data_IF_030871521829
#
_entry.id   IF_030871521829
#
_cell.length_a   1.000
_cell.length_b   1.000
_cell.length_c   1.000
_cell.angle_alpha   90.00
_cell.angle_beta   90.00
_cell.angle_gamma   90.00
#
_symmetry.space_group_name_H-M   'P 1'
#
loop_
_entity.id
_entity.type
_entity.pdbx_description
1 polymer ?
#
# COMPACT_ATOMS: atom_id res chain seq x y z
N UNK A 1 9.10 -24.08 25.42
CA UNK A 1 10.36 -23.24 25.03
C UNK A 1 11.59 -23.47 25.53
N UNK A 2 12.15 -24.27 26.25
CA UNK A 2 12.96 -24.42 27.75
C UNK A 2 13.71 -25.69 27.11
N UNK A 3 13.86 -26.60 26.26
CA UNK A 3 14.97 -27.74 26.03
C UNK A 3 16.26 -27.18 25.30
N UNK A 4 16.62 -25.55 25.16
CA UNK A 4 18.30 -26.18 25.06
C UNK A 4 18.95 -25.44 25.37
N UNK A 5 18.18 -24.74 26.98
CA UNK A 5 18.99 -23.60 27.74
C UNK A 5 20.22 -24.37 28.55
N UNK A 6 19.33 -25.54 29.14
CA UNK A 6 20.42 -27.05 30.22
C UNK A 6 21.67 -26.86 29.56
N UNK A 7 21.51 -27.19 27.86
CA UNK A 7 22.91 -27.82 27.21
C UNK A 7 24.23 -26.80 27.26
N UNK A 8 24.04 -25.56 27.20
CA UNK A 8 24.19 -24.86 26.77
C UNK A 8 25.23 -24.36 28.54
N UNK A 9 24.58 -24.56 29.75
CA UNK A 9 25.04 -24.11 30.60
C UNK A 9 25.82 -25.32 31.37
N UNK A 10 25.55 -26.49 30.53
CA UNK A 10 26.26 -27.76 30.92
C UNK A 10 27.78 -27.72 30.05
N UNK A 11 27.55 -26.79 28.98
CA UNK A 11 29.34 -27.09 28.06
C UNK A 11 29.58 -25.77 29.25
N UNK A 12 29.33 -24.70 28.99
CA UNK A 12 30.38 -23.71 29.96
C UNK A 12 31.04 -24.18 31.59
N UNK A 13 30.22 -24.90 32.26
CA UNK A 13 30.67 -25.90 32.91
C UNK A 13 31.89 -26.63 32.85
N UNK A 14 31.01 -27.63 32.15
CA UNK A 14 32.41 -28.18 31.57
C UNK A 14 33.89 -27.62 30.83
N UNK A 15 33.50 -26.64 30.47
CA UNK A 15 34.58 -25.96 29.80
C UNK A 15 35.14 -25.15 30.99
N UNK A 16 34.90 -24.91 31.82
CA UNK A 16 35.33 -23.91 33.02
C UNK A 16 36.05 -25.80 34.52
N UNK A 17 35.27 -26.50 34.41
CA UNK A 17 36.35 -27.46 34.83
C UNK A 17 37.42 -28.04 34.70
N UNK A 18 37.26 -28.27 32.85
CA UNK A 18 38.42 -28.36 31.66
C UNK A 18 39.58 -27.43 32.12
N UNK A 19 39.59 -26.29 31.83
CA UNK A 19 40.46 -24.79 32.15
C UNK A 19 40.65 -25.12 33.40
N UNK A 20 39.95 -25.24 34.17
CA UNK A 20 40.58 -25.54 35.78
C UNK A 20 41.59 -26.52 36.37
N UNK A 21 41.20 -27.73 35.50
CA UNK A 21 42.46 -28.71 35.58
C UNK A 21 43.60 -29.04 34.61
N UNK A 22 43.67 -28.33 33.73
CA UNK A 22 44.28 -27.72 32.92
C UNK A 22 45.51 -26.82 33.11
N UNK A 23 44.94 -25.48 34.04
CA UNK A 23 45.51 -24.76 35.26
C UNK A 23 46.65 -25.53 36.11
N UNK A 24 45.31 -26.12 37.11
CA UNK A 24 46.30 -27.13 38.01
C UNK A 24 47.28 -28.11 37.76
N UNK A 25 47.43 -28.47 36.79
CA UNK A 25 47.99 -29.58 36.21
C UNK A 25 49.68 -28.72 36.06
N UNK A 26 49.33 -27.47 35.28
CA UNK A 26 50.87 -26.83 34.91
C UNK A 26 51.58 -26.33 35.97
N UNK A 27 50.91 -26.27 37.35
CA UNK A 27 51.02 -25.53 38.53
C UNK A 27 51.77 -26.59 39.40
N UNK A 28 51.54 -27.82 39.27
CA UNK A 28 51.93 -28.77 40.37
C UNK A 28 52.94 -29.60 39.61
N UNK A 29 54.62 -28.90 39.40
CA UNK A 29 55.23 -29.05 38.52
C UNK A 29 56.10 -30.53 39.21
N UNK A 30 55.90 -31.71 38.80
CA UNK A 30 56.14 -32.53 38.64
C UNK A 30 57.13 -33.45 37.69
N UNK A 31 58.90 -33.54 38.33
CA UNK A 31 59.73 -33.55 37.48
C UNK A 31 60.32 -33.95 36.19
N UNK A 32 59.47 -35.18 35.38
CA UNK A 32 59.68 -35.97 34.07
C UNK A 32 58.62 -35.87 33.62
N UNK A 33 57.42 -36.10 33.51
CA UNK A 33 56.14 -35.84 33.26
C UNK A 33 55.41 -34.24 32.74
N UNK A 34 56.41 -33.18 33.39
CA UNK A 34 55.92 -32.34 33.35
C UNK A 34 56.69 -31.60 32.00
N UNK A 35 57.95 -31.94 30.98
CA UNK A 35 58.13 -31.67 29.78
C UNK A 35 57.58 -32.33 28.87
N UNK A 36 56.97 -33.67 28.88
CA UNK A 36 56.48 -33.98 27.81
C UNK A 36 55.20 -33.70 27.86
N UNK A 37 54.18 -33.50 29.11
CA UNK A 37 53.38 -32.62 29.08
C UNK A 37 52.99 -31.09 28.75
N UNK A 38 54.16 -30.19 28.46
CA UNK A 38 54.63 -29.44 27.94
C UNK A 38 54.80 -28.97 26.68
N UNK A 39 55.14 -30.09 26.04
CA UNK A 39 55.35 -30.35 24.57
C UNK A 39 53.78 -30.56 23.87
N UNK A 40 52.80 -31.38 24.73
CA UNK A 40 51.58 -31.34 24.26
C UNK A 40 50.81 -29.97 24.19
N UNK A 41 50.81 -29.33 25.36
CA UNK A 41 49.87 -28.36 25.65
C UNK A 41 49.71 -27.47 24.50
N UNK A 42 50.71 -27.05 23.76
CA UNK A 42 50.72 -26.06 22.25
C UNK A 42 49.18 -27.34 21.56
N UNK A 43 49.36 -28.16 21.44
CA UNK A 43 48.84 -28.76 20.53
C UNK A 43 47.14 -29.05 20.93
N UNK A 44 47.24 -29.08 22.33
CA UNK A 44 45.86 -29.19 23.30
C UNK A 44 45.09 -27.77 23.22
N UNK A 45 45.84 -26.75 23.52
CA UNK A 45 45.79 -25.17 23.00
C UNK A 45 45.02 -24.71 21.59
N UNK A 46 45.78 -25.80 20.32
CA UNK A 46 45.46 -25.76 19.05
C UNK A 46 44.45 -26.00 18.72
N UNK A 47 43.95 -27.76 19.02
CA UNK A 47 42.84 -27.89 19.40
C UNK A 47 41.42 -27.34 19.91
N UNK A 48 41.71 -26.69 21.35
CA UNK A 48 40.67 -26.19 21.63
C UNK A 48 40.27 -24.87 20.99
N UNK A 49 40.99 -24.26 20.41
CA UNK A 49 41.04 -22.95 19.55
C UNK A 49 40.07 -23.14 18.12
N UNK A 50 40.81 -24.36 17.86
CA UNK A 50 39.45 -25.06 16.44
C UNK A 50 38.55 -25.12 17.27
N UNK A 51 37.83 -26.05 18.02
CA UNK A 51 37.01 -26.61 18.76
C UNK A 51 36.05 -25.08 18.79
N UNK A 52 36.26 -24.26 19.67
CA UNK A 52 35.79 -22.64 19.95
C UNK A 52 35.32 -21.91 18.98
N UNK A 53 36.14 -22.13 17.88
CA UNK A 53 35.98 -21.41 16.36
C UNK A 53 34.46 -22.20 15.65
N UNK A 54 34.56 -23.60 15.52
CA UNK A 54 33.56 -24.56 15.27
C UNK A 54 31.97 -23.79 16.26
N UNK A 55 32.28 -24.35 17.41
CA UNK A 55 30.74 -23.97 18.19
C UNK A 55 30.34 -22.26 17.86
N UNK A 56 31.79 -21.45 17.56
CA UNK A 56 31.04 -20.24 17.13
C UNK A 56 30.71 -19.81 16.16
N UNK A 57 31.17 -20.73 15.02
CA UNK A 57 29.97 -20.65 13.55
C UNK A 57 28.94 -21.15 13.29
N UNK A 58 28.96 -22.43 14.08
CA UNK A 58 27.49 -22.92 14.64
C UNK A 58 26.25 -22.30 14.98
N UNK A 59 27.12 -21.37 16.33
CA UNK A 59 26.29 -20.57 17.03
C UNK A 59 25.45 -19.47 15.82
N UNK A 60 26.11 -18.81 15.06
CA UNK A 60 26.04 -17.65 13.92
C UNK A 60 25.24 -18.67 13.19
N UNK A 61 25.28 -19.34 12.53
CA UNK A 61 24.45 -20.45 11.56
C UNK A 61 22.95 -20.13 12.40
N UNK A 62 23.16 -20.55 13.48
CA UNK A 62 21.84 -20.81 14.29
C UNK A 62 21.47 -18.87 14.47
N UNK A 63 21.83 -17.98 14.85
CA UNK A 63 21.38 -16.97 14.72
C UNK A 63 20.97 -16.76 13.61
N UNK A 64 21.50 -16.43 12.67
CA UNK A 64 21.47 -15.56 11.43
C UNK A 64 19.80 -15.93 10.60
N UNK A 65 19.76 -17.75 10.78
CA UNK A 65 18.52 -18.45 10.55
C UNK A 65 17.10 -17.93 11.51
N UNK A 66 17.44 -17.76 12.77
CA UNK A 66 16.50 -16.62 13.78
C UNK A 66 16.16 -15.83 13.28
N UNK A 67 17.24 -14.80 12.69
CA UNK A 67 16.91 -13.80 12.32
C UNK A 67 16.07 -13.55 11.12
N UNK A 68 16.68 -14.56 9.92
CA UNK A 68 16.03 -13.97 9.31
C UNK A 68 14.06 -14.71 9.28
N UNK A 69 14.17 -15.83 9.76
CA UNK A 69 12.66 -16.23 9.93
C UNK A 69 12.09 -14.93 10.63
N UNK A 70 12.48 -14.30 11.52
CA UNK A 70 11.98 -12.97 12.71
C UNK A 70 11.69 -12.19 11.43
N UNK A 71 12.95 -11.79 10.58
CA UNK A 71 12.39 -10.94 9.53
C UNK A 71 11.07 -11.31 8.41
N UNK A 72 11.32 -12.38 8.34
CA UNK A 72 10.13 -12.79 7.43
C UNK A 72 8.85 -12.86 8.46
N UNK A 73 8.92 -13.05 9.55
CA UNK A 73 7.93 -13.13 10.52
C UNK A 73 7.21 -11.29 10.38
N UNK A 74 7.97 -10.68 10.60
CA UNK A 74 7.93 -9.30 10.86
C UNK A 74 7.33 -8.31 8.75
N UNK A 75 8.02 -8.92 7.84
CA UNK A 75 7.18 -8.99 6.75
C UNK A 75 5.79 -9.22 6.42
N UNK A 76 5.73 -10.64 7.24
CA UNK A 76 4.46 -11.17 6.86
C UNK A 76 3.38 -10.39 7.82
N UNK A 77 3.72 -9.94 8.49
CA UNK A 77 2.74 -9.02 9.61
C UNK A 77 2.14 -7.78 9.19
N UNK A 78 3.41 -7.16 8.55
CA UNK A 78 3.27 -5.29 7.94
C UNK A 78 1.85 -5.82 6.87
N UNK A 79 2.78 -7.32 5.83
CA UNK A 79 1.97 -7.00 4.82
C UNK A 79 0.44 -7.55 4.91
N UNK A 80 -0.34 -8.36 6.43
CA UNK A 80 -1.23 -8.62 6.71
C UNK A 80 -2.40 -6.68 6.91
N UNK A 81 -1.71 -6.27 7.32
CA UNK A 81 -2.89 -4.82 7.56
C UNK A 81 -2.87 -4.26 6.45
N UNK A 82 -1.49 -4.18 5.18
CA UNK A 82 -1.85 -3.41 4.05
C UNK A 82 -2.78 -4.60 3.23
N UNK A 83 -3.08 -5.69 3.19
CA UNK A 83 -3.73 -7.32 2.61
C UNK A 83 -4.91 -6.46 3.13
N UNK A 84 -5.14 -6.45 4.32
CA UNK A 84 -7.13 -5.87 4.54
C UNK A 84 -6.85 -4.82 4.19
N UNK A 85 -6.31 -3.74 4.44
CA UNK A 85 -6.82 -2.36 3.98
C UNK A 85 -7.47 -2.56 2.22
N UNK A 86 -6.52 -2.87 1.37
CA UNK A 86 -7.19 -3.35 0.08
C UNK A 86 -7.74 -4.02 -0.24
N UNK A 87 -8.36 -5.39 0.68
CA UNK A 87 -9.58 -6.26 0.34
C UNK A 87 -10.80 -5.79 0.63
N UNK A 88 -10.72 -4.83 2.02
CA UNK A 88 -11.60 -3.70 2.39
C UNK A 88 -12.12 -2.80 1.22
N UNK A 89 -10.79 -1.79 0.91
CA UNK A 89 -11.08 -1.11 -0.62
C UNK A 89 -11.97 -1.32 -1.56
N UNK A 90 -11.34 -2.63 -2.01
CA UNK A 90 -12.40 -3.45 -3.05
C UNK A 90 -13.60 -3.78 -2.78
N UNK A 91 -13.78 -4.55 -1.29
CA UNK A 91 -15.26 -5.15 -0.94
C UNK A 91 -16.23 -3.83 -1.11
N UNK A 92 -15.55 -3.23 -0.57
CA UNK A 92 -16.93 -1.71 -0.35
C UNK A 92 -16.68 -0.65 -0.54
N UNK A 93 -15.78 -0.20 -1.82
CA UNK A 93 -16.05 1.13 -2.55
C UNK A 93 -16.12 0.28 -4.03
N UNK A 94 -15.44 -0.75 -4.67
CA UNK A 94 -15.72 -1.22 -6.16
C UNK A 94 -16.58 -0.66 -6.87
N UNK A 95 -17.73 -2.01 -6.20
CA UNK A 95 -18.99 -1.48 -6.67
C UNK A 95 -19.83 -0.12 -6.47
N UNK A 96 -19.51 0.02 -5.79
CA UNK A 96 -20.46 1.88 -5.24
C UNK A 96 -19.64 2.57 -6.49
N UNK A 97 -18.24 2.88 -6.60
CA UNK A 97 -17.07 3.30 -7.91
C UNK A 97 -17.63 3.17 -9.12
N UNK A 98 -18.06 2.13 -9.51
CA UNK A 98 -18.23 1.10 -10.90
C UNK A 98 -19.89 1.81 -11.15
N UNK A 99 -20.53 1.20 -9.80
CA UNK A 99 -21.92 1.82 -10.63
C UNK A 99 -22.48 3.57 -10.68
N UNK A 100 -21.97 4.05 -9.31
CA UNK A 100 -21.79 5.41 -9.91
C UNK A 100 -21.03 6.08 -11.04
N UNK A 101 -20.22 5.37 -11.93
CA UNK A 101 -19.17 5.73 -13.01
C UNK A 101 -20.55 5.48 -14.32
N UNK A 102 -21.33 4.14 -14.11
CA UNK A 102 -22.18 3.62 -15.43
C UNK A 102 -23.66 4.58 -14.83
N UNK A 103 -23.93 5.27 -13.63
CA UNK A 103 -25.04 5.99 -13.82
C UNK A 103 -24.76 7.52 -13.87
N UNK A 104 -23.81 8.21 -14.21
CA UNK A 104 -23.39 9.65 -14.72
C UNK A 104 -23.67 9.08 -16.31
N UNK A 105 -23.47 8.19 -17.03
CA UNK A 105 -23.43 7.92 -18.21
C UNK A 105 -24.56 8.83 -19.25
N UNK A 106 -25.69 8.14 -18.49
CA UNK A 106 -27.39 8.74 -19.31
C UNK A 106 -27.04 9.90 -19.32
N UNK A 107 -26.76 10.71 -18.15
CA UNK A 107 -27.10 12.38 -17.75
C UNK A 107 -25.95 13.22 -18.79
N UNK A 108 -24.81 12.78 -18.96
CA UNK A 108 -23.38 13.09 -19.74
C UNK A 108 -23.73 12.73 -21.44
N UNK A 109 -24.58 12.04 -21.89
CA UNK A 109 -25.08 11.29 -22.63
C UNK A 109 -26.41 13.16 -23.71
N UNK A 110 -27.32 13.03 -22.55
CA UNK A 110 -28.19 14.33 -22.49
C UNK A 110 -27.79 15.49 -22.56
N UNK A 111 -26.57 16.02 -21.29
CA UNK A 111 -26.07 17.10 -21.59
C UNK A 111 -25.23 17.28 -22.88
N UNK A 112 -24.56 16.13 -23.45
CA UNK A 112 -23.75 16.59 -24.75
C UNK A 112 -24.69 16.77 -25.67
N UNK A 113 -25.51 15.66 -25.72
CA UNK A 113 -26.49 16.79 -27.03
C UNK A 113 -27.38 18.24 -26.47
N UNK A 114 -27.80 18.55 -25.45
CA UNK A 114 -27.84 19.85 -25.46
C UNK A 114 -26.75 20.84 -25.75
N UNK A 115 -26.13 20.60 -25.59
CA UNK A 115 -24.78 21.78 -25.72
C UNK A 115 -24.41 21.36 -27.14
N UNK A 116 -25.01 20.49 -28.10
CA UNK A 116 -24.61 20.39 -29.51
C UNK A 116 -25.65 21.19 -29.97
N UNK A 117 -27.13 20.91 -29.93
CA UNK A 117 -28.47 21.35 -30.40
C UNK A 117 -29.11 22.80 -29.67
N UNK A 118 -29.36 23.20 -30.23
CA UNK A 118 -29.78 24.52 -29.99
C UNK A 118 -31.40 24.61 -29.78
N UNK A 119 -31.54 24.25 -28.49
CA UNK A 119 -32.85 24.61 -28.43
C UNK A 119 -33.52 23.35 -28.57
N UNK A 120 -33.12 22.08 -29.28
CA UNK A 120 -34.13 21.12 -29.55
C UNK A 120 -33.64 19.71 -27.91
N UNK A 121 -34.13 19.77 -27.37
CA UNK A 121 -33.86 19.12 -26.23
C UNK A 121 -34.96 19.67 -24.86
N UNK A 122 -35.63 18.68 -24.59
CA UNK A 122 -35.64 18.34 -23.12
C UNK A 122 -35.33 19.03 -22.15
N UNK A 123 -36.16 20.17 -21.50
CA UNK A 123 -36.00 20.78 -20.43
C UNK A 123 -35.81 19.74 -19.26
N UNK A 124 -36.86 19.02 -19.20
CA UNK A 124 -37.35 18.20 -18.36
C UNK A 124 -35.95 17.03 -17.85
N UNK A 125 -35.62 16.57 -19.00
CA UNK A 125 -34.43 15.51 -19.07
C UNK A 125 -33.11 16.10 -18.66
N UNK A 126 -33.03 17.53 -19.21
CA UNK A 126 -31.76 18.46 -19.16
C UNK A 126 -31.60 19.01 -17.56
N UNK A 127 -32.65 18.88 -17.28
CA UNK A 127 -32.59 19.34 -15.38
C UNK A 127 -32.33 17.82 -14.56
N UNK A 128 -33.21 16.57 -14.91
CA UNK A 128 -32.61 15.60 -14.60
C UNK A 128 -31.30 15.14 -14.52
N UNK A 129 -30.79 15.47 -15.79
CA UNK A 129 -29.34 15.01 -16.31
C UNK A 129 -28.17 16.13 -15.29
N UNK A 130 -28.87 17.40 -15.15
CA UNK A 130 -28.01 18.25 -14.24
C UNK A 130 -27.71 18.07 -12.91
N UNK A 131 -28.90 17.63 -12.32
CA UNK A 131 -28.93 17.22 -10.65
C UNK A 131 -28.81 16.21 -10.64
N UNK A 132 -28.78 15.22 -11.60
CA UNK A 132 -27.57 13.95 -11.37
C UNK A 132 -26.24 13.49 -11.55
N UNK A 133 -25.66 15.00 -12.26
CA UNK A 133 -24.12 15.20 -12.91
C UNK A 133 -24.03 15.55 -11.44
N UNK A 134 -24.34 16.62 -10.91
CA UNK A 134 -24.09 17.50 -9.68
C UNK A 134 -24.19 16.54 -8.94
N UNK A 135 -25.01 15.96 -8.40
CA UNK A 135 -25.35 14.82 -7.00
C UNK A 135 -23.86 14.19 -7.57
N UNK A 136 -23.41 13.56 -8.64
CA UNK A 136 -22.36 12.26 -8.85
C UNK A 136 -21.22 13.37 -7.86
N UNK A 137 -20.96 14.19 -8.60
CA UNK A 137 -19.74 15.20 -7.85
C UNK A 137 -19.59 14.76 -6.27
N UNK A 138 -20.67 14.99 -5.29
CA UNK A 138 -20.97 14.44 -4.16
C UNK A 138 -20.13 13.19 -3.30
N UNK A 139 -20.85 12.74 -4.46
CA UNK A 139 -21.00 10.94 -4.37
C UNK A 139 -19.60 10.43 -4.91
N UNK A 140 -19.08 11.15 -5.44
CA UNK A 140 -16.82 10.67 -6.06
C UNK A 140 -16.19 10.66 -4.59
N UNK A 141 -16.95 12.44 -4.72
CA UNK A 141 -16.00 13.19 -3.42
C UNK A 141 -16.21 12.42 -1.87
N UNK A 142 -17.56 11.64 -1.27
CA UNK A 142 -17.49 10.74 -0.42
C UNK A 142 -16.88 9.76 -0.29
N UNK A 143 -16.65 9.25 -1.43
CA UNK A 143 -15.78 7.98 -1.59
C UNK A 143 -14.24 8.04 -1.53
N UNK A 144 -14.12 9.18 -2.59
CA UNK A 144 -12.85 9.33 -2.39
C UNK A 144 -12.07 10.13 -1.20
N UNK A 145 -13.27 10.95 -0.13
CA UNK A 145 -12.76 11.52 1.13
C UNK A 145 -12.59 10.26 2.37
N UNK A 146 -13.37 8.74 2.04
CA UNK A 146 -13.40 8.16 2.81
C UNK A 146 -11.91 7.50 3.76
N UNK A 147 -11.47 7.65 5.17
CA UNK A 147 -10.26 7.03 5.62
C UNK A 147 -9.75 5.93 5.23
N UNK A 148 -10.90 4.49 4.68
CA UNK A 148 -9.90 3.55 3.95
C UNK A 148 -9.58 3.73 2.82
N UNK A 149 -10.33 4.89 2.26
CA UNK A 149 -9.63 5.18 0.67
C UNK A 149 -8.12 5.71 0.62
N UNK A 150 -7.77 6.91 1.49
CA UNK A 150 -6.85 7.62 2.03
C UNK A 150 -5.66 6.44 2.70
N UNK A 151 -6.32 5.54 3.70
CA UNK A 151 -5.21 4.63 4.05
C UNK A 151 -4.70 3.59 3.13
N UNK A 152 -5.38 3.54 1.93
CA UNK A 152 -4.70 2.53 0.48
C UNK A 152 -3.87 3.07 0.11
N UNK A 153 -3.86 4.77 -0.64
CA UNK A 153 -3.59 5.64 -1.50
C UNK A 153 -1.97 4.72 -1.60
N UNK A 154 -1.10 4.81 -0.36
CA UNK A 154 0.20 4.64 -0.18
C UNK A 154 0.36 2.78 -0.72
N UNK A 155 -0.68 2.27 -0.83
CA UNK A 155 -0.55 1.10 -1.43
C UNK A 155 -0.62 1.12 -2.81
N UNK A 156 -1.01 1.95 -3.19
CA UNK A 156 -1.14 2.29 -5.18
C UNK A 156 -0.13 2.26 -5.50
N UNK A 157 0.05 1.44 -6.98
CA UNK A 157 1.76 2.11 -7.68
C UNK A 157 1.41 2.95 -8.86
N UNK A 158 2.48 2.87 -9.53
CA UNK A 158 2.21 4.34 -10.69
C UNK A 158 0.83 4.31 -11.20
N UNK A 159 0.73 3.30 -11.76
CA UNK A 159 -0.43 2.56 -12.68
C UNK A 159 -1.46 3.16 -11.54
N UNK A 160 -1.80 3.05 -10.52
CA UNK A 160 -3.11 3.09 -9.89
C UNK A 160 -2.51 4.22 -9.44
N UNK A 161 -2.03 4.99 -8.80
CA UNK A 161 -1.55 6.48 -8.62
C UNK A 161 -2.10 7.28 -9.84
N UNK A 162 -1.68 7.17 -10.81
CA UNK A 162 -2.06 7.76 -12.16
C UNK A 162 -3.54 7.95 -12.37
N UNK A 163 -4.41 6.67 -12.34
CA UNK A 163 -5.49 7.00 -12.37
C UNK A 163 -6.46 7.06 -11.33
N UNK A 164 -5.76 6.94 -10.48
CA UNK A 164 -6.56 8.22 -8.79
C UNK A 164 -6.26 9.43 -9.22
N UNK A 165 -5.25 9.91 -9.59
CA UNK A 165 -5.45 11.68 -9.72
C UNK A 165 -5.97 11.74 -10.86
N UNK A 166 -6.08 11.03 -12.43
CA UNK A 166 -6.58 11.54 -13.60
C UNK A 166 -8.34 11.31 -12.84
N UNK A 167 -8.74 10.70 -12.45
CA UNK A 167 -10.11 10.41 -11.33
C UNK A 167 -10.30 11.40 -11.30
N UNK A 168 -9.88 11.76 -9.94
CA UNK A 168 -9.79 13.29 -9.09
C UNK A 168 -9.84 14.37 -9.91
N UNK A 169 -9.29 14.88 -10.53
CA UNK A 169 -9.29 15.71 -11.75
C UNK A 169 -10.29 15.73 -12.26
N UNK A 170 -10.97 14.46 -13.19
CA UNK A 170 -12.20 14.45 -13.59
C UNK A 170 -13.20 14.78 -12.67
N UNK A 171 -13.24 14.39 -11.81
CA UNK A 171 -14.62 14.94 -10.63
C UNK A 171 -14.32 16.19 -10.04
N UNK A 172 -13.51 17.02 -10.21
CA UNK A 172 -13.16 18.60 -9.94
C UNK A 172 -13.27 19.47 -10.78
N UNK A 173 -13.47 18.47 -12.40
CA UNK A 173 -14.02 18.99 -13.48
C UNK A 173 -15.47 18.94 -13.57
N UNK A 174 -16.17 18.29 -12.81
CA UNK A 174 -17.74 18.18 -12.93
C UNK A 174 -18.38 19.36 -11.91
N UNK A 175 -17.52 19.55 -10.56
CA UNK A 175 -17.46 20.62 -9.83
C UNK A 175 -17.81 21.98 -10.24
N UNK A 176 -16.58 22.18 -11.08
CA UNK A 176 -16.13 23.45 -11.74
C UNK A 176 -17.20 23.97 -12.90
N UNK A 177 -17.49 22.66 -13.23
CA UNK A 177 -18.90 22.87 -14.29
C UNK A 177 -19.73 23.27 -14.33
N UNK A 178 -19.97 22.64 -12.97
CA UNK A 178 -21.66 22.69 -12.61
C UNK A 178 -22.55 24.12 -12.39
N UNK A 179 -22.02 25.10 -12.26
CA UNK A 179 -22.12 26.42 -12.28
C UNK A 179 -22.63 27.04 -13.92
N UNK A 180 -21.33 27.15 -14.18
CA UNK A 180 -20.93 27.82 -15.53
C UNK A 180 -22.02 26.59 -16.84
N UNK A 181 -22.10 25.28 -16.30
CA UNK A 181 -22.78 24.20 -17.55
C UNK A 181 -24.22 24.86 -17.36
N UNK A 182 -24.91 25.06 -16.23
CA UNK A 182 -25.92 25.28 -15.99
C UNK A 182 -26.49 27.10 -16.60
N UNK A 183 -25.67 27.71 -16.34
CA UNK A 183 -25.78 29.29 -16.86
C UNK A 183 -25.51 29.45 -18.77
N UNK A 184 -24.51 28.68 -19.30
CA UNK A 184 -23.96 27.76 -20.31
C UNK A 184 -25.51 27.31 -21.09
N UNK A 185 -26.26 26.73 -20.99
CA UNK A 185 -27.19 26.02 -21.15
C UNK A 185 -28.69 26.36 -20.74
N UNK A 186 -28.96 27.85 -19.96
CA UNK A 186 -30.13 29.04 -19.89
C UNK A 186 -29.67 29.84 -20.41
N UNK A 187 -28.84 30.47 -21.38
CA UNK A 187 -28.43 31.52 -22.39
C UNK A 187 -29.78 31.72 -23.13
N UNK A 188 -30.18 31.14 -23.90
CA UNK A 188 -31.39 31.01 -24.53
C UNK A 188 -32.43 31.20 -23.95
N UNK A 189 -32.48 31.48 -22.48
CA UNK A 189 -34.14 31.47 -21.76
C UNK A 189 -34.22 32.95 -20.69
N UNK A 190 -33.06 34.02 -21.24
CA UNK A 190 -32.90 34.94 -20.35
C UNK A 190 -32.00 35.81 -19.90
N UNK A 191 -31.89 36.75 -19.43
CA UNK A 191 -30.55 37.19 -18.27
C UNK A 191 -30.71 36.98 -16.72
N UNK A 192 -30.50 35.46 -16.51
CA UNK A 192 -31.07 35.03 -15.39
C UNK A 192 -29.86 35.16 -14.44
N UNK A 193 -28.65 34.88 -15.26
CA UNK A 193 -27.11 34.85 -14.00
C UNK A 193 -25.79 35.87 -14.74
N UNK A 194 -25.52 36.85 -14.46
CA UNK A 194 -24.68 37.72 -14.56
C UNK A 194 -23.15 36.71 -13.41
N UNK A 195 -23.40 35.72 -13.27
CA UNK A 195 -22.14 35.52 -12.14
C UNK A 195 -21.32 34.24 -13.03
N UNK A 196 -21.75 34.65 -14.36
CA UNK A 196 -20.60 33.76 -15.33
C UNK A 196 -20.39 33.85 -16.51
N UNK A 197 -19.75 35.43 -17.10
CA UNK A 197 -19.36 36.65 -18.21
C UNK A 197 -18.89 35.22 -19.01
N UNK A 198 -18.07 34.13 -18.48
CA UNK A 198 -17.23 33.52 -19.10
C UNK A 198 -17.34 31.94 -19.24
N UNK A 199 -18.71 31.38 -18.97
CA UNK A 199 -19.55 30.51 -19.00
C UNK A 199 -19.50 29.13 -20.32
N UNK A 200 -18.93 29.64 -21.36
CA UNK A 200 -18.59 29.23 -22.67
C UNK A 200 -17.38 28.51 -22.82
N UNK A 201 -16.29 29.21 -22.10
CA UNK A 201 -14.87 29.32 -22.48
C UNK A 201 -14.74 28.14 -21.08
N UNK A 202 -15.39 28.17 -20.03
CA UNK A 202 -15.44 27.09 -18.78
C UNK A 202 -15.83 26.06 -19.15
N UNK A 203 -16.87 26.13 -19.69
CA UNK A 203 -17.22 24.76 -20.55
C UNK A 203 -16.61 23.89 -21.21
N UNK A 204 -16.21 25.12 -22.41
CA UNK A 204 -15.29 24.26 -23.36
C UNK A 204 -13.90 23.44 -22.49
N UNK A 205 -13.52 24.62 -21.65
CA UNK A 205 -11.88 24.13 -21.14
C UNK A 205 -12.42 22.52 -19.78
N UNK A 206 -13.49 22.38 -19.22
CA UNK A 206 -13.46 21.21 -18.26
C UNK A 206 -14.39 20.32 -18.89
N UNK A 207 -15.35 20.79 -20.09
CA UNK A 207 -16.34 19.59 -20.65
C UNK A 207 -15.40 18.15 -20.88
N UNK A 208 -14.40 18.28 -21.50
CA UNK A 208 -13.46 16.89 -22.01
C UNK A 208 -13.30 15.87 -21.08
N UNK A 209 -13.16 16.60 -19.92
CA UNK A 209 -12.42 16.05 -18.65
C UNK A 209 -13.39 15.43 -17.64
N UNK A 210 -14.57 16.16 -18.25
CA UNK A 210 -15.78 15.95 -17.26
C UNK A 210 -16.35 14.56 -17.78
N UNK A 211 -16.24 14.61 -19.12
CA UNK A 211 -16.82 13.50 -20.59
C UNK A 211 -15.95 12.22 -20.11
N UNK A 212 -14.69 12.60 -19.50
CA UNK A 212 -13.77 11.34 -19.21
C UNK A 212 -14.21 10.49 -17.81
N UNK A 213 -15.27 10.98 -16.86
CA UNK A 213 -15.24 10.51 -15.78
C UNK A 213 -15.53 8.80 -15.50
N UNK A 214 -16.27 9.15 -15.91
CA UNK A 214 -16.54 7.50 -16.22
C UNK A 214 -15.68 5.91 -16.83
N UNK A 215 -14.54 6.46 -17.73
CA UNK A 215 -13.46 5.79 -18.48
C UNK A 215 -12.35 6.04 -16.78
N UNK A 216 -12.26 7.55 -16.23
CA UNK A 216 -11.20 7.45 -15.27
C UNK A 216 -11.77 6.33 -14.11
N UNK A 217 -12.55 6.70 -14.03
CA UNK A 217 -13.10 6.00 -12.68
C UNK A 217 -13.23 4.44 -12.82
N UNK A 218 -13.65 4.21 -13.68
CA UNK A 218 -13.71 2.47 -14.18
C UNK A 218 -12.13 2.41 -14.27
N UNK A 219 -11.16 2.98 -15.05
CA UNK A 219 -9.69 2.28 -15.14
C UNK A 219 -9.45 2.34 -13.27
N UNK A 220 -9.61 3.43 -12.96
CA UNK A 220 -9.31 3.58 -11.07
C UNK A 220 -9.60 2.38 -10.21
N UNK A 221 -11.19 1.48 -10.93
CA UNK A 221 -11.45 0.67 -10.22
C UNK A 221 -11.09 -0.35 -10.69
N UNK A 222 -10.58 -0.73 -12.40
CA UNK A 222 -9.80 -1.87 -12.17
C UNK A 222 -8.36 -1.88 -11.94
N UNK A 223 -7.90 -0.54 -11.76
CA UNK A 223 -6.36 -0.67 -10.90
C UNK A 223 -6.70 -1.30 -9.36
N UNK A 224 -7.38 -0.91 -8.74
CA UNK A 224 -7.82 -1.70 -7.18
C UNK A 224 -8.07 -2.91 -7.29
N UNK A 225 -8.36 -3.37 -7.90
CA UNK A 225 -8.65 -4.96 -8.17
C UNK A 225 -8.03 -5.34 -8.53
N UNK A 226 -7.05 -5.23 -9.23
CA UNK A 226 -5.69 -5.82 -10.01
C UNK A 226 -5.05 -5.69 -8.81
N UNK A 227 -4.22 -4.56 -7.79
CA UNK A 227 -3.94 -4.84 -6.90
C UNK A 227 -4.56 -5.93 -5.65
N UNK A 228 -5.51 -5.56 -5.39
CA UNK A 228 -6.00 -6.27 -4.86
C UNK A 228 -5.98 -7.76 -4.38
N UNK A 229 -6.13 -8.03 -6.25
CA UNK A 229 -5.65 -9.37 -6.57
C UNK A 229 -4.23 -10.31 -6.20
N UNK A 230 -3.26 -9.18 -5.52
CA UNK A 230 -1.61 -9.95 -5.62
C UNK A 230 -1.80 -9.97 -4.44
N UNK A 231 -2.67 -9.46 -3.46
CA UNK A 231 -3.21 -10.10 -2.12
C UNK A 231 -3.67 -11.33 -1.95
N UNK A 232 -4.36 -11.47 -3.14
CA UNK A 232 -5.16 -13.30 -2.08
C UNK A 232 -4.52 -14.21 -2.73
#
# INVERSE_FOLDING_TARGET
MTKGMWKLDALSGLLCIATGIFVGLSLDGATEFGGWLSQWQTLVAGALAVGAAAVTVLQMERTDIRQQTRHIELVRLGLRADRLTMLRLRDVWLDRLVAQADAIIPSLATIDQATKTTNDYSPIELNKAMGAFGYSFWRFKEILEDPLYEAAKPLFDGPATTAARFSDQSIQAIRELNGPLSAFLNFNQGPAFGYYADAAETVEKYWGLARGVPAAVQRLAAEIRRIAALYE
#
